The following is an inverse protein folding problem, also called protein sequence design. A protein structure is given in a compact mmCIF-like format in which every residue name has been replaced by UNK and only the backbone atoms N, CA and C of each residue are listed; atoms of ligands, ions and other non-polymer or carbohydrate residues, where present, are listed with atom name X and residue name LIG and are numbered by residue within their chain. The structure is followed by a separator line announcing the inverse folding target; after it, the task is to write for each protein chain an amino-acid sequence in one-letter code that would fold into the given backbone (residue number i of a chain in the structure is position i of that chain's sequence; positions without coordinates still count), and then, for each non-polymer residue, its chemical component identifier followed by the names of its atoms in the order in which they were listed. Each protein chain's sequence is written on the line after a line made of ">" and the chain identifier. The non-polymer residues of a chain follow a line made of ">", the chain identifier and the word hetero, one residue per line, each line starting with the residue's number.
data_IF_771061752167
#
_entry.id   IF_771061752167
#
_cell.length_a   1.000
_cell.length_b   1.000
_cell.length_c   1.000
_cell.angle_alpha   90.00
_cell.angle_beta   90.00
_cell.angle_gamma   90.00
#
_symmetry.space_group_name_H-M   'P 1'
#
loop_
_entity.id
_entity.type
_entity.pdbx_description
1 polymer ?
#
# COMPACT_ATOMS: atom_id res chain seq x y z
N UNK A 1 13.68 -6.89 -11.05
CA UNK A 1 14.41 -5.56 -10.64
C UNK A 1 14.21 -5.44 -9.46
N UNK A 2 15.35 -5.21 -8.96
CA UNK A 2 15.93 -5.14 -7.17
C UNK A 2 15.48 -3.83 -6.84
N UNK A 3 15.01 -3.52 -6.05
CA UNK A 3 14.40 -2.36 -5.30
C UNK A 3 15.78 -1.16 -4.52
N UNK A 4 15.25 -0.16 -4.99
CA UNK A 4 16.17 0.99 -4.10
C UNK A 4 15.46 1.44 -2.88
N UNK A 5 16.14 1.45 -2.10
CA UNK A 5 15.38 1.67 -0.38
C UNK A 5 16.28 3.21 -0.36
N UNK A 6 17.21 3.84 -1.20
CA UNK A 6 17.32 5.06 -1.23
C UNK A 6 16.13 6.14 -1.10
N UNK A 7 14.79 5.43 -2.28
CA UNK A 7 14.06 6.65 -2.11
C UNK A 7 12.78 6.72 -1.23
N UNK A 8 12.54 7.63 -1.05
CA UNK A 8 11.29 8.27 -0.12
C UNK A 8 10.22 7.11 -0.09
N UNK A 9 9.90 6.30 -1.31
CA UNK A 9 8.90 5.52 -1.61
C UNK A 9 9.16 3.95 -1.71
N UNK A 10 9.72 2.81 -1.13
CA UNK A 10 10.23 2.07 -1.68
C UNK A 10 9.05 1.37 -3.22
N UNK A 11 9.54 1.08 -4.00
CA UNK A 11 8.90 0.24 -4.75
C UNK A 11 9.87 -0.47 -6.00
N UNK A 12 8.50 -1.41 -7.11
CA UNK A 12 9.18 -2.12 -7.70
C UNK A 12 8.81 -1.70 -9.26
N UNK A 13 8.31 -0.57 -9.29
CA UNK A 13 7.12 0.32 -10.27
C UNK A 13 8.11 1.20 -11.38
N UNK A 14 9.64 1.35 -10.69
CA UNK A 14 10.31 2.20 -11.86
C UNK A 14 9.72 4.14 -11.16
N UNK A 15 9.68 4.01 -10.29
CA UNK A 15 9.21 5.36 -9.74
C UNK A 15 9.77 6.43 -10.36
N UNK A 16 11.37 6.38 -9.97
CA UNK A 16 12.29 7.06 -10.12
C UNK A 16 12.54 8.05 -11.68
N UNK A 17 11.68 6.78 -13.07
CA UNK A 17 11.16 7.00 -13.86
C UNK A 17 10.46 7.81 -14.27
N UNK A 18 9.43 7.82 -13.75
CA UNK A 18 8.24 8.77 -13.91
C UNK A 18 8.38 9.92 -12.74
N UNK A 19 9.41 11.19 -13.39
CA UNK A 19 9.29 12.08 -12.05
C UNK A 19 8.15 12.78 -11.81
N UNK A 20 6.51 12.45 -13.29
CA UNK A 20 5.45 13.20 -12.88
C UNK A 20 4.56 12.72 -11.60
N UNK A 21 4.72 11.61 -11.57
CA UNK A 21 4.01 10.50 -10.92
C UNK A 21 4.63 10.05 -9.63
N UNK A 22 6.23 10.57 -9.65
CA UNK A 22 6.44 10.84 -8.29
C UNK A 22 6.27 11.71 -7.09
N UNK A 23 6.29 13.03 -8.22
CA UNK A 23 5.83 13.93 -7.63
C UNK A 23 4.52 13.97 -7.03
N UNK A 24 3.37 13.79 -7.71
CA UNK A 24 2.15 13.69 -7.57
C UNK A 24 1.83 12.71 -6.05
N UNK A 25 2.26 11.47 -6.03
CA UNK A 25 2.71 11.05 -4.53
C UNK A 25 3.31 11.21 -3.49
N UNK A 26 4.73 12.02 -4.09
CA UNK A 26 5.32 12.82 -2.88
C UNK A 26 4.68 13.97 -2.20
N UNK A 27 3.97 14.48 -2.79
CA UNK A 27 2.74 15.60 -2.75
C UNK A 27 1.92 15.21 -2.33
N UNK A 28 1.02 14.12 -2.01
CA UNK A 28 -0.19 12.90 -1.66
C UNK A 28 0.52 12.67 -0.15
N UNK A 29 1.56 12.24 0.20
CA UNK A 29 2.27 11.67 0.99
C UNK A 29 1.83 12.68 2.69
N UNK A 30 2.44 13.77 2.65
CA UNK A 30 1.99 14.38 3.86
C UNK A 30 0.40 14.78 4.10
N UNK A 31 -0.56 14.48 3.32
CA UNK A 31 -1.73 14.31 3.93
C UNK A 31 -2.25 13.05 3.96
N UNK A 32 -1.62 11.88 3.55
CA UNK A 32 -1.64 10.71 4.11
C UNK A 32 -1.06 10.49 5.52
N UNK A 33 0.45 10.99 5.60
CA UNK A 33 1.00 11.03 7.51
C UNK A 33 -0.14 11.93 8.03
N UNK A 34 -0.74 13.08 8.13
CA UNK A 34 -1.91 14.02 8.81
C UNK A 34 -2.91 12.80 9.26
N UNK A 35 -3.39 11.91 8.34
CA UNK A 35 -4.59 11.61 8.16
C UNK A 35 -4.09 10.12 9.38
N UNK A 36 -2.71 9.68 8.75
CA UNK A 36 -2.13 8.62 9.89
C UNK A 36 -2.12 9.43 11.48
N UNK A 37 -2.16 9.67 11.75
CA UNK A 37 -1.99 11.06 12.59
C UNK A 37 -3.35 10.82 13.54
N UNK A 38 -3.91 11.54 12.35
CA UNK A 38 -4.97 11.89 13.60
C UNK A 38 -6.04 10.41 13.26
N UNK A 39 -5.84 9.13 12.65
CA UNK A 39 -7.01 8.66 12.38
C UNK A 39 -6.03 6.99 12.79
N UNK A 40 -4.87 7.30 12.84
CA UNK A 40 -4.39 5.81 12.98
C UNK A 40 -4.39 5.22 14.42
N UNK A 41 -3.94 4.48 15.18
CA UNK A 41 -3.80 3.64 16.46
C UNK A 41 -3.45 4.67 17.37
N UNK A 42 -4.44 4.94 17.88
CA UNK A 42 -4.56 5.65 19.38
C UNK A 42 -2.96 5.85 20.60
N UNK A 43 -2.72 7.06 20.81
CA UNK A 43 -1.67 7.42 21.70
C UNK A 43 -0.44 5.87 21.20
N UNK A 44 -0.38 5.67 20.44
CA UNK A 44 1.17 4.65 19.58
C UNK A 44 2.18 5.66 19.18
N UNK A 45 1.79 6.61 18.66
CA UNK A 45 3.07 6.75 17.62
C UNK A 45 4.74 6.90 17.69
N UNK A 46 4.40 7.31 19.20
CA UNK A 46 6.19 7.00 19.74
C UNK A 46 6.63 5.44 19.72
N UNK A 47 5.25 4.66 19.81
CA UNK A 47 5.92 3.24 20.13
C UNK A 47 6.61 2.57 18.86
N UNK A 48 8.09 2.35 19.51
CA UNK A 48 8.69 1.21 18.57
C UNK A 48 8.23 -0.62 18.84
N UNK A 49 7.40 -0.60 17.53
CA UNK A 49 6.95 -1.51 17.11
C UNK A 49 7.70 -2.56 16.21
N UNK A 50 7.67 -4.03 16.57
CA UNK A 50 8.57 -4.80 16.00
C UNK A 50 7.77 -5.23 14.66
N UNK A 51 8.09 -4.89 13.33
CA UNK A 51 6.90 -4.82 12.51
C UNK A 51 7.27 -5.97 11.28
N UNK A 52 6.77 -6.30 10.15
CA UNK A 52 7.16 -6.39 9.01
C UNK A 52 7.23 -5.61 7.85
N UNK A 53 7.81 -5.05 7.11
CA UNK A 53 7.95 -4.15 6.32
C UNK A 53 8.38 -5.32 4.74
N UNK A 54 7.59 -4.64 3.92
CA UNK A 54 7.41 -5.17 2.46
C UNK A 54 9.16 -4.78 2.12
N UNK A 55 9.93 -4.81 1.08
CA UNK A 55 10.50 -5.10 0.77
C UNK A 55 11.39 -5.38 -0.54
N UNK A 56 10.04 -6.24 -0.77
CA UNK A 56 10.70 -7.54 -2.54
C UNK A 56 9.02 -8.07 -2.49
N UNK A 57 8.84 -8.16 -3.73
CA UNK A 57 7.55 -9.26 -4.06
C UNK A 57 8.39 -10.27 -4.45
N UNK A 58 9.53 -11.06 -4.14
CA UNK A 58 10.29 -12.27 -4.46
C UNK A 58 9.98 -13.21 -3.49
N UNK A 59 9.32 -14.61 -3.73
CA UNK A 59 9.07 -15.73 -2.07
C UNK A 59 10.38 -15.38 -1.67
N UNK A 60 11.44 -15.41 -2.11
CA UNK A 60 12.48 -15.93 -1.67
C UNK A 60 12.84 -14.77 -0.09
N UNK A 61 12.50 -13.55 -0.32
CA UNK A 61 13.41 -12.67 0.52
C UNK A 61 11.96 -11.41 0.57
N UNK A 62 11.06 -11.13 1.08
CA UNK A 62 9.75 -10.23 0.36
C UNK A 62 10.18 -9.53 1.95
N UNK A 63 10.20 -9.44 2.70
CA UNK A 63 9.74 -9.21 4.36
C UNK A 63 11.53 -8.83 5.02
N UNK A 64 11.16 -8.05 5.51
CA UNK A 64 12.34 -7.14 6.43
C UNK A 64 11.38 -7.03 7.95
N UNK A 65 12.27 -7.42 8.79
CA UNK A 65 11.51 -7.10 10.01
C UNK A 65 12.15 -6.49 11.28
N UNK A 66 11.72 -5.47 11.72
CA UNK A 66 12.57 -4.39 12.73
C UNK A 66 11.95 -3.70 13.62
N UNK A 67 11.94 -3.19 14.96
CA UNK A 67 11.55 -2.08 15.35
C UNK A 67 11.36 -0.98 14.82
N UNK A 68 10.30 0.02 13.93
CA UNK A 68 9.83 0.81 14.40
C UNK A 68 9.36 1.65 14.79
N UNK A 69 8.98 2.97 14.45
CA UNK A 69 7.63 3.76 14.90
C UNK A 69 7.16 3.55 13.42
N UNK A 70 5.69 3.59 13.75
CA UNK A 70 4.57 3.63 12.54
C UNK A 70 4.25 4.66 12.07
N UNK A 71 4.61 5.97 12.30
CA UNK A 71 4.39 7.11 11.22
C UNK A 71 6.20 7.02 10.55
N UNK A 72 7.01 6.30 11.05
CA UNK A 72 8.48 5.91 9.99
C UNK A 72 8.24 4.70 9.35
N UNK A 73 7.39 4.04 9.55
CA UNK A 73 6.86 3.02 8.39
C UNK A 73 7.07 3.48 6.63
N UNK A 74 7.94 2.28 5.75
CA UNK A 74 7.84 2.79 5.04
C UNK A 74 7.22 2.10 3.72
N UNK A 75 5.86 2.51 3.61
CA UNK A 75 4.73 2.41 3.06
C UNK A 75 5.09 2.44 1.67
N UNK A 76 5.50 0.98 0.80
CA UNK A 76 5.74 1.36 -0.63
C UNK A 76 4.65 0.50 -1.29
N UNK A 77 5.24 0.64 -2.55
CA UNK A 77 4.31 0.43 -4.12
C UNK A 77 4.77 -1.32 -4.91
N UNK A 78 3.82 -2.12 -4.80
CA UNK A 78 4.83 -3.09 -4.88
C UNK A 78 3.72 -3.98 -6.26
N UNK A 79 3.68 -4.10 -7.56
CA UNK A 79 3.48 -5.34 -8.35
C UNK A 79 3.70 -6.49 -8.51
N UNK A 80 3.18 -7.05 -8.94
CA UNK A 80 3.57 -8.33 -9.45
C UNK A 80 4.17 -8.50 -10.77
N UNK A 81 5.07 -9.22 -10.60
CA UNK A 81 6.53 -9.12 -12.34
C UNK A 81 5.21 -9.21 -13.48
N UNK A 82 5.62 -8.52 -14.16
CA UNK A 82 4.37 -8.49 -15.49
C UNK A 82 4.63 -9.65 -16.48
N UNK A 83 4.09 -10.56 -16.44
CA UNK A 83 3.57 -11.48 -18.02
C UNK A 83 3.53 -10.37 -19.47
N UNK A 84 4.48 -9.94 -20.30
CA UNK A 84 4.23 -9.83 -21.47
C UNK A 84 3.43 -10.86 -22.22
N UNK A 85 2.97 -11.90 -21.95
CA UNK A 85 2.16 -12.22 -22.80
C UNK A 85 0.48 -12.86 -22.59
N UNK A 86 0.31 -12.00 -21.33
CA UNK A 86 -0.22 -12.32 -20.43
C UNK A 86 -1.92 -11.83 -21.05
N UNK A 87 -2.82 -12.74 -21.24
CA UNK A 87 -4.03 -12.58 -21.98
C UNK A 87 -4.89 -12.21 -21.00
N UNK A 88 -6.46 -11.76 -21.53
CA UNK A 88 -7.36 -11.53 -21.06
C UNK A 88 -8.62 -13.14 -20.52
N UNK A 89 -8.76 -13.49 -19.75
CA UNK A 89 -9.38 -14.49 -18.90
C UNK A 89 -10.53 -15.20 -19.32
N UNK A 90 -11.68 -13.60 -19.16
CA UNK A 90 -12.69 -13.84 -19.95
C UNK A 90 -13.89 -12.94 -20.16
N UNK A 91 -14.64 -12.93 -20.66
CA UNK A 91 -16.10 -11.84 -21.19
C UNK A 91 -15.50 -11.60 -22.48
N UNK A 92 -16.01 -10.31 -23.04
CA UNK A 92 -15.67 -10.18 -24.84
C UNK A 92 -14.41 -9.72 -25.28
N UNK A 93 -13.52 -9.36 -24.32
CA UNK A 93 -12.32 -9.44 -25.06
C UNK A 93 -11.63 -10.81 -24.35
N UNK A 94 -11.85 -11.85 -24.42
CA UNK A 94 -11.10 -12.98 -23.80
C UNK A 94 -10.37 -13.60 -25.14
N UNK A 95 -9.05 -13.74 -24.65
CA UNK A 95 -8.00 -14.09 -25.42
C UNK A 95 -7.20 -12.90 -26.32
N UNK A 96 -7.40 -11.53 -25.70
CA UNK A 96 -6.91 -10.32 -26.14
C UNK A 96 -5.77 -10.43 -25.27
N UNK A 97 -4.98 -9.43 -26.01
CA UNK A 97 -4.04 -8.76 -24.42
C UNK A 97 -4.21 -8.19 -23.34
N UNK A 98 -3.61 -8.75 -22.32
CA UNK A 98 -4.02 -7.73 -21.06
C UNK A 98 -3.83 -6.47 -21.04
N UNK A 99 -4.63 -5.13 -21.12
CA UNK A 99 -4.29 -3.57 -21.27
C UNK A 99 -3.51 -3.52 -19.99
N UNK A 100 -2.31 -2.45 -20.11
CA UNK A 100 -1.68 -1.78 -19.21
C UNK A 100 -1.70 -0.06 -19.11
N UNK A 101 -2.91 0.25 -20.20
CA UNK A 101 -3.74 1.73 -19.92
C UNK A 101 -5.07 1.16 -20.36
N UNK A 102 -5.88 2.00 -19.49
CA UNK A 102 -7.18 2.03 -19.19
C UNK A 102 -8.23 2.54 -20.44
N UNK A 103 -9.10 1.53 -21.34
CA UNK A 103 -9.54 1.97 -21.95
C UNK A 103 -10.74 2.66 -21.96
N UNK A 104 -10.66 3.77 -23.17
CA UNK A 104 -11.53 5.03 -22.30
C UNK A 104 -13.17 4.88 -21.99
N UNK A 105 -13.79 3.65 -23.02
CA UNK A 105 -15.17 3.39 -22.38
C UNK A 105 -15.40 2.80 -21.00
N UNK A 106 -14.02 2.29 -19.87
CA UNK A 106 -13.97 1.70 -19.02
C UNK A 106 -13.98 2.14 -18.11
N UNK A 107 -13.29 3.42 -18.10
CA UNK A 107 -12.05 4.24 -17.49
C UNK A 107 -12.99 4.79 -16.47
N UNK A 108 -14.51 5.22 -16.34
CA UNK A 108 -15.27 5.76 -15.34
C UNK A 108 -15.56 4.47 -14.35
N UNK A 109 -16.13 3.38 -14.80
CA UNK A 109 -15.92 2.12 -13.86
C UNK A 109 -15.08 1.30 -13.37
N UNK A 110 -13.74 1.51 -13.91
CA UNK A 110 -12.87 1.31 -13.52
C UNK A 110 -12.26 1.79 -12.07
N UNK A 111 -12.21 3.04 -12.58
CA UNK A 111 -12.17 4.50 -11.67
C UNK A 111 -12.60 3.97 -10.37
N UNK A 112 -14.03 3.79 -10.10
CA UNK A 112 -14.99 3.52 -9.13
C UNK A 112 -14.84 2.49 -8.50
N UNK A 113 -14.50 1.15 -9.26
CA UNK A 113 -13.79 -0.17 -8.49
C UNK A 113 -12.81 0.01 -7.66
N UNK A 114 -11.50 0.51 -8.06
CA UNK A 114 -10.32 0.92 -7.55
C UNK A 114 -10.53 1.97 -6.01
N UNK A 115 -11.42 3.10 -6.40
CA UNK A 115 -12.01 3.74 -5.11
C UNK A 115 -12.64 3.10 -4.42
N UNK A 116 -13.42 2.37 -4.93
CA UNK A 116 -14.59 1.42 -3.42
C UNK A 116 -13.83 0.45 -2.92
N UNK A 117 -12.55 -0.47 -3.12
CA UNK A 117 -11.47 -0.97 -3.07
C UNK A 117 -10.55 -0.35 -1.55
N UNK A 118 -9.84 0.77 -2.32
CA UNK A 118 -9.26 1.65 -1.23
C UNK A 118 -10.10 2.54 -0.51
N UNK A 119 -11.47 2.77 -0.22
CA UNK A 119 -12.14 3.36 0.60
C UNK A 119 -12.49 2.50 2.09
N UNK A 120 -11.96 0.72 1.73
CA UNK A 120 -11.77 -0.20 2.79
C UNK A 120 -11.05 -0.26 3.66
N UNK A 121 -9.77 0.09 2.64
CA UNK A 121 -8.21 -0.07 3.77
C UNK A 121 -8.29 1.07 4.81
N UNK A 122 -8.82 2.75 4.54
CA UNK A 122 -8.61 3.48 6.00
C UNK A 122 -9.35 3.26 6.49
N UNK A 123 -10.84 2.69 6.29
CA UNK A 123 -11.85 2.77 7.00
C UNK A 123 -11.61 1.73 8.28
N UNK A 124 -11.06 0.44 7.46
CA UNK A 124 -10.52 -0.23 8.60
C UNK A 124 -9.55 -0.35 9.71
N UNK A 125 -8.64 0.65 9.62
CA UNK A 125 -7.77 1.76 10.52
C UNK A 125 -8.25 2.35 11.42
N UNK A 126 -9.22 3.29 10.86
CA UNK A 126 -10.11 4.12 11.80
C UNK A 126 -11.21 3.07 12.33
N UNK A 127 -11.26 2.23 12.11
CA UNK A 127 -12.56 1.37 13.12
C UNK A 127 -11.98 0.93 13.95
N UNK A 128 -10.66 0.48 13.49
CA UNK A 128 -9.68 -0.58 14.87
C UNK A 128 -9.00 0.60 15.87
N UNK A 129 -8.70 2.01 15.48
CA UNK A 129 -7.68 2.95 16.27
C UNK A 129 -7.66 2.70 17.77
N UNK A 130 -8.68 2.42 18.18
CA UNK A 130 -9.09 2.41 20.08
C UNK A 130 -8.53 0.83 20.08
N UNK A 131 -8.50 -0.16 19.37
CA UNK A 131 -8.33 -1.63 20.17
C UNK A 131 -6.81 -2.07 20.80
N UNK A 132 -6.25 -1.08 20.69
CA UNK A 132 -4.62 -1.18 20.80
C UNK A 132 -5.24 -0.49 22.77
N UNK A 133 -5.39 -0.10 23.41
CA UNK A 133 -5.59 0.60 25.02
C UNK A 133 -6.23 -0.79 25.14
N UNK A 134 -6.76 -1.69 24.96
CA UNK A 134 -7.17 -3.09 25.61
C UNK A 134 -6.51 -4.57 24.38
N UNK A 135 -5.45 -4.27 24.30
CA UNK A 135 -4.85 -5.29 23.70
C UNK A 135 -4.76 -6.79 25.01
N UNK A 136 -4.77 -8.15 24.83
CA UNK A 136 -5.04 -8.98 25.55
C UNK A 136 -3.66 -9.20 25.83
N UNK A 137 -2.64 -9.19 25.41
CA UNK A 137 -1.00 -8.94 24.87
C UNK A 137 -0.21 -7.85 24.03
N UNK A 138 0.67 -8.05 24.07
CA UNK A 138 1.64 -7.63 23.42
C UNK A 138 1.28 -7.94 22.13
N UNK A 139 1.45 -9.44 21.78
CA UNK A 139 1.49 -10.15 20.78
C UNK A 139 0.67 -9.79 20.18
N UNK A 140 -1.32 -10.13 20.54
CA UNK A 140 -1.74 -8.98 19.92
C UNK A 140 -1.72 -7.78 19.48
N UNK A 141 -1.24 -6.50 20.51
CA UNK A 141 -1.14 -5.33 19.74
C UNK A 141 -0.35 -5.41 18.87
N UNK A 142 1.08 -5.98 18.60
CA UNK A 142 1.54 -5.98 17.58
C UNK A 142 1.33 -6.81 16.34
N UNK A 143 0.01 -7.38 16.14
CA UNK A 143 -0.33 -8.22 15.08
C UNK A 143 -1.44 -6.72 14.75
N UNK A 144 -2.07 -6.11 15.65
CA UNK A 144 -3.18 -5.31 15.32
C UNK A 144 -2.61 -3.97 14.30
N UNK A 145 -1.25 -4.20 15.35
CA UNK A 145 -0.16 -2.68 14.26
C UNK A 145 0.11 -3.02 13.15
N UNK A 146 0.56 -4.52 12.90
CA UNK A 146 0.83 -4.97 11.90
C UNK A 146 0.08 -5.35 10.25
N UNK A 147 -1.55 -5.39 11.06
CA UNK A 147 -2.59 -5.09 10.15
C UNK A 147 -2.49 -3.73 9.58
N UNK A 148 -2.77 -2.41 10.94
CA UNK A 148 -3.06 -1.22 10.72
C UNK A 148 -1.92 -0.75 9.25
N UNK A 149 -1.03 -1.29 9.50
CA UNK A 149 0.31 -0.70 8.82
C UNK A 149 0.45 -0.75 7.31
N UNK A 150 -0.46 -2.48 6.93
CA UNK A 150 -0.68 -3.24 5.94
C UNK A 150 -1.96 -2.59 5.47
N UNK A 151 -2.87 -2.14 6.09
CA UNK A 151 -3.77 -1.49 5.40
C UNK A 151 -3.92 -0.26 5.11
N UNK A 152 -3.08 0.62 5.81
CA UNK A 152 -2.28 1.71 5.12
C UNK A 152 -1.36 1.62 3.66
N UNK A 153 -0.87 0.61 3.81
CA UNK A 153 -0.06 0.46 2.49
C UNK A 153 -0.91 -0.57 1.24
N UNK A 154 -2.07 -0.63 1.36
CA UNK A 154 -3.36 -1.16 0.50
C UNK A 154 -3.98 0.12 0.05
N UNK A 155 -3.68 0.93 0.87
CA UNK A 155 -4.59 2.37 0.61
C UNK A 155 -3.58 2.81 -0.51
N UNK A 156 -2.19 3.20 -0.53
CA UNK A 156 -1.39 3.24 -0.78
C UNK A 156 -0.82 2.82 -2.52
N UNK A 157 -1.48 1.32 -2.32
CA UNK A 157 -1.51 0.60 -3.61
C UNK A 157 -2.37 1.07 -4.94
N UNK A 158 -4.06 1.34 -4.15
CA UNK A 158 -4.84 1.90 -5.04
C UNK A 158 -4.69 3.42 -5.27
N UNK A 159 -4.08 4.48 -4.48
CA UNK A 159 -3.78 5.94 -4.69
C UNK A 159 -2.52 5.56 -5.69
N UNK A 160 -1.63 4.80 -6.10
CA UNK A 160 -0.91 4.57 -6.95
C UNK A 160 -1.62 4.39 -8.72
N UNK A 161 -2.22 3.68 -8.49
CA UNK A 161 -3.41 3.20 -9.79
C UNK A 161 -4.13 4.16 -9.99
N UNK A 162 -4.51 5.33 -9.47
CA UNK A 162 -5.66 6.40 -9.88
C UNK A 162 -4.44 7.78 -10.19
#
# INVERSE_FOLDING_TARGET
>A
MSIDYSQKIPNNVNLSEDRTLQRALEHWQPAFLDWWRDMGPDGSHNFDVYLRTAVSVDPSGWAHFEHVKMPDYRWGIFLQPADPNRRIHFGEHKGEAAWQEVPGEHRANLRRIIVTQGDTEPASVEQQRHLGLTAPSLYDLRNLFQVNVEEGRHLWAMVYLL
#
